data_IF_452949734363
#
_entry.id   IF_452949734363
#
_cell.length_a   1.000
_cell.length_b   1.000
_cell.length_c   1.000
_cell.angle_alpha   90.00
_cell.angle_beta   90.00
_cell.angle_gamma   90.00
#
_symmetry.space_group_name_H-M   'P 1'
#
loop_
_entity.id
_entity.type
_entity.pdbx_description
1 polymer ?
#
# COMPACT_ATOMS: atom_id res chain seq x y z
N UNK A 1 7.74 34.40 18.82
CA UNK A 1 8.04 33.99 17.53
C UNK A 1 8.48 32.89 17.30
N UNK A 2 7.49 32.22 16.33
CA UNK A 2 7.45 30.54 16.05
C UNK A 2 9.01 30.41 15.14
N UNK A 3 9.28 29.47 15.73
CA UNK A 3 10.74 28.76 14.85
C UNK A 3 10.23 28.58 13.59
N UNK A 4 11.52 28.39 12.97
CA UNK A 4 11.27 27.83 11.24
C UNK A 4 10.91 26.35 11.08
N UNK A 5 10.64 25.67 11.78
CA UNK A 5 10.61 24.60 12.16
C UNK A 5 9.04 24.66 12.33
N UNK A 6 8.60 24.95 13.62
CA UNK A 6 7.23 25.01 13.75
C UNK A 6 6.45 25.93 12.57
N UNK A 7 6.92 26.55 11.98
CA UNK A 7 5.99 27.31 10.76
C UNK A 7 5.97 26.23 9.46
N UNK A 8 7.08 25.71 9.42
CA UNK A 8 7.10 24.87 8.43
C UNK A 8 5.74 23.82 8.83
N UNK A 9 6.28 23.13 10.05
CA UNK A 9 5.30 21.78 10.78
C UNK A 9 3.91 22.50 10.47
N UNK A 10 3.39 23.66 10.72
CA UNK A 10 1.81 24.12 10.49
C UNK A 10 1.29 24.89 9.26
N UNK A 11 2.59 24.64 8.39
CA UNK A 11 1.81 24.72 7.22
C UNK A 11 1.62 23.54 6.26
N UNK A 12 2.49 22.71 6.56
CA UNK A 12 2.75 20.90 5.93
C UNK A 12 1.22 20.51 6.82
N UNK A 13 0.66 20.77 7.62
CA UNK A 13 -0.25 20.19 8.44
C UNK A 13 -1.45 20.68 7.95
N UNK A 14 -0.98 22.09 7.53
CA UNK A 14 -2.75 22.97 6.80
C UNK A 14 -2.39 22.28 5.60
N UNK A 15 -1.44 21.66 5.00
CA UNK A 15 -2.00 21.00 3.41
C UNK A 15 -2.18 19.48 3.52
N UNK A 16 -1.83 18.87 4.92
CA UNK A 16 -2.43 17.87 5.15
C UNK A 16 -3.79 17.24 5.45
N UNK A 17 -4.93 18.78 5.82
CA UNK A 17 -6.06 18.47 6.47
C UNK A 17 -6.49 19.18 5.11
N UNK A 18 -6.20 20.23 4.53
CA UNK A 18 -6.67 20.95 3.01
C UNK A 18 -7.03 20.29 1.86
N UNK A 19 -5.96 19.43 1.46
CA UNK A 19 -6.03 19.02 0.37
C UNK A 19 -6.84 17.53 -0.03
N UNK A 20 -6.96 17.03 1.18
CA UNK A 20 -7.71 15.90 1.21
C UNK A 20 -9.32 16.36 1.68
N UNK A 21 -9.96 17.72 1.83
CA UNK A 21 -11.01 18.08 1.97
C UNK A 21 -11.13 18.40 0.01
N UNK A 22 -10.09 18.43 -0.49
CA UNK A 22 -10.58 19.04 -2.35
C UNK A 22 -10.26 17.54 -2.63
N UNK A 23 -10.18 16.58 -1.94
CA UNK A 23 -10.60 15.03 -2.81
C UNK A 23 -8.86 14.96 -3.64
N UNK A 24 -7.49 15.64 -2.68
CA UNK A 24 -6.30 15.47 -2.93
C UNK A 24 -5.60 14.37 -2.29
N UNK A 25 -5.71 13.51 -1.73
CA UNK A 25 -4.82 12.34 -0.92
C UNK A 25 -3.51 13.11 -0.74
N UNK A 26 -2.98 13.33 0.29
CA UNK A 26 -1.93 13.75 1.23
C UNK A 26 -1.10 13.15 2.24
N UNK A 27 -0.11 12.58 1.99
CA UNK A 27 0.62 12.22 3.31
C UNK A 27 1.98 12.18 3.58
N UNK A 28 2.40 11.99 4.56
CA UNK A 28 3.84 12.24 4.89
C UNK A 28 4.40 10.63 4.17
N UNK A 29 5.77 11.05 3.27
CA UNK A 29 6.54 10.48 2.83
C UNK A 29 8.40 10.54 3.39
N UNK A 30 8.80 8.88 2.61
CA UNK A 30 10.68 9.24 3.03
C UNK A 30 11.18 9.92 4.56
N UNK A 31 11.54 10.54 4.59
CA UNK A 31 11.93 10.81 5.98
C UNK A 31 11.41 11.75 7.06
N UNK A 32 10.18 12.21 6.68
CA UNK A 32 9.10 12.62 7.19
C UNK A 32 7.82 11.10 7.87
N UNK A 33 8.10 10.40 6.81
CA UNK A 33 7.02 9.29 7.28
C UNK A 33 8.02 8.25 7.87
N UNK A 34 9.58 8.26 8.33
CA UNK A 34 10.22 7.35 9.24
C UNK A 34 10.60 8.13 10.47
N UNK A 35 10.47 9.92 10.62
CA UNK A 35 10.31 10.64 11.74
C UNK A 35 8.81 10.23 12.61
N UNK A 36 7.81 10.07 11.79
CA UNK A 36 6.56 9.78 12.30
C UNK A 36 6.82 8.65 12.86
N UNK A 37 7.03 7.78 12.39
CA UNK A 37 7.12 6.40 13.02
C UNK A 37 8.02 6.12 13.95
N UNK A 38 9.11 6.44 14.06
CA UNK A 38 10.15 6.25 14.95
C UNK A 38 10.30 7.28 15.87
N UNK A 39 10.03 8.35 16.10
CA UNK A 39 10.88 9.57 16.57
C UNK A 39 9.23 10.63 17.22
N UNK A 40 8.42 10.54 16.24
CA UNK A 40 6.77 11.53 16.52
C UNK A 40 7.09 12.72 15.73
N UNK A 41 8.27 12.57 15.17
CA UNK A 41 8.45 14.10 14.63
C UNK A 41 9.50 14.42 13.13
N UNK A 42 10.08 15.29 13.08
CA UNK A 42 11.17 15.59 12.29
C UNK A 42 12.02 15.04 13.15
N UNK A 43 13.35 14.24 12.06
CA UNK A 43 14.16 13.70 12.32
C UNK A 43 15.35 14.57 12.81
N UNK A 44 16.27 14.86 14.12
CA UNK A 44 17.32 15.66 14.31
C UNK A 44 18.52 15.90 13.14
N UNK A 45 18.78 16.84 12.84
CA UNK A 45 19.32 17.40 11.41
C UNK A 45 18.62 17.50 10.20
N UNK A 46 17.43 17.11 10.63
CA UNK A 46 16.22 17.21 9.20
C UNK A 46 15.60 18.39 8.70
N UNK A 47 15.64 18.48 7.65
CA UNK A 47 15.69 20.32 6.96
C UNK A 47 14.72 20.47 6.14
N UNK A 48 13.75 19.08 5.58
CA UNK A 48 12.44 19.49 5.29
C UNK A 48 11.32 18.37 5.69
N UNK A 49 10.10 18.68 5.05
CA UNK A 49 9.24 18.05 5.27
C UNK A 49 8.89 17.75 4.00
N UNK A 50 8.70 15.97 3.49
CA UNK A 50 8.77 15.01 2.33
C UNK A 50 7.25 14.59 2.90
N UNK A 51 6.02 14.94 1.61
CA UNK A 51 5.36 14.65 1.81
C UNK A 51 4.66 14.16 0.11
N UNK A 52 3.34 13.57 -0.04
CA UNK A 52 3.09 12.94 -1.46
C UNK A 52 1.56 12.99 -1.73
N UNK A 53 1.67 12.99 -3.42
CA UNK A 53 -0.01 12.90 -3.35
C UNK A 53 0.25 12.29 -4.76
N UNK A 54 -0.71 11.28 -4.96
CA UNK A 54 -0.96 11.13 -6.15
C UNK A 54 -0.53 11.91 -7.92
N UNK A 55 -0.05 11.34 -8.68
CA UNK A 55 0.00 12.13 -10.31
C UNK A 55 -0.87 12.28 -10.82
N UNK A 56 -1.73 11.61 -10.57
CA UNK A 56 -2.94 11.91 -11.21
C UNK A 56 -3.62 13.20 -10.81
N UNK A 57 -3.28 13.41 -9.73
CA UNK A 57 -3.74 14.78 -8.89
C UNK A 57 -3.19 15.75 -8.62
N UNK A 58 -2.16 15.87 -9.53
CA UNK A 58 -0.89 16.85 -9.71
C UNK A 58 -1.22 18.21 -10.30
N UNK A 59 -1.87 18.06 -11.80
CA UNK A 59 -3.12 19.52 -12.53
C UNK A 59 -3.30 20.08 -11.44
N UNK A 60 -4.49 19.15 -10.67
CA UNK A 60 -5.70 19.89 -9.65
C UNK A 60 -5.30 20.52 -8.50
N UNK A 61 -3.72 20.14 -7.91
CA UNK A 61 -2.93 20.74 -6.74
C UNK A 61 -2.50 22.04 -7.63
N UNK A 62 -1.73 21.91 -8.30
CA UNK A 62 -1.15 22.95 -9.21
C UNK A 62 -1.90 23.92 -9.40
N UNK A 63 -3.35 23.80 -9.61
CA UNK A 63 -4.35 25.05 -9.94
C UNK A 63 -4.77 25.51 -8.37
N UNK A 64 -5.19 24.52 -7.24
CA UNK A 64 -5.08 24.70 -6.32
C UNK A 64 -4.22 25.98 -5.65
N UNK A 65 -2.68 25.63 -5.68
CA UNK A 65 -1.83 26.30 -5.29
C UNK A 65 -1.98 27.97 -6.04
N UNK A 66 -1.50 27.96 -7.39
CA UNK A 66 -1.92 29.26 -8.28
C UNK A 66 -2.95 30.23 -7.90
N UNK A 67 -4.44 29.92 -6.68
CA UNK A 67 -5.59 30.46 -6.75
C UNK A 67 -5.12 30.90 -5.45
N UNK A 68 -3.62 31.72 -5.25
CA UNK A 68 -3.43 31.98 -3.98
C UNK A 68 -4.38 33.11 -2.93
N UNK A 69 -5.50 33.36 -3.29
CA UNK A 69 -6.45 33.83 -2.31
C UNK A 69 -7.33 32.57 -1.77
N UNK A 70 -6.92 31.61 -1.48
CA UNK A 70 -7.81 30.58 -1.08
C UNK A 70 -7.01 30.09 0.12
N UNK A 71 -5.78 30.54 -0.05
CA UNK A 71 -4.53 29.96 1.13
C UNK A 71 -4.61 30.92 2.19
N UNK A 72 -5.66 32.08 2.41
CA UNK A 72 -5.46 32.72 3.27
C UNK A 72 -6.41 32.60 4.87
N UNK A 73 -6.48 31.29 5.52
CA UNK A 73 -6.50 30.89 6.48
C UNK A 73 -5.67 30.63 7.08
N UNK A 74 -4.23 30.70 6.97
CA UNK A 74 -2.86 30.84 7.19
C UNK A 74 -2.05 32.32 7.58
N UNK A 75 -2.02 32.87 8.42
CA UNK A 75 -2.54 34.30 8.99
C UNK A 75 -0.38 34.53 8.40
N UNK A 76 0.37 33.79 8.57
CA UNK A 76 1.65 34.14 8.50
C UNK A 76 2.12 34.10 6.81
N UNK A 77 0.75 33.54 6.18
CA UNK A 77 1.54 33.52 4.66
C UNK A 77 1.03 34.67 3.97
N UNK A 78 0.26 35.92 4.77
CA UNK A 78 0.17 37.09 4.34
C UNK A 78 1.67 38.00 3.88
N UNK A 79 2.50 37.40 5.28
CA UNK A 79 3.80 38.18 5.29
C UNK A 79 4.62 37.80 3.47
N UNK A 80 4.60 36.50 3.38
CA UNK A 80 5.05 36.08 2.09
C UNK A 80 4.87 36.09 0.34
N UNK A 81 3.67 36.77 0.64
CA UNK A 81 2.89 37.24 -0.96
C UNK A 81 3.87 37.30 -1.73
N UNK A 82 5.31 38.08 -1.88
CA UNK A 82 5.91 38.71 -2.52
C UNK A 82 7.09 37.48 -2.44
N UNK A 83 7.40 36.42 -1.86
CA UNK A 83 8.06 35.44 -2.80
C UNK A 83 8.07 34.37 -3.25
N UNK A 84 8.81 34.20 -4.12
CA UNK A 84 8.43 32.86 -5.18
C UNK A 84 8.04 31.23 -3.89
N UNK A 85 7.18 31.51 -3.35
CA UNK A 85 6.77 29.98 -2.21
C UNK A 85 7.20 28.82 -2.99
N UNK A 86 6.30 28.46 -4.11
CA UNK A 86 6.44 27.38 -4.85
C UNK A 86 7.79 27.16 -5.68
N UNK A 87 8.69 26.49 -5.68
CA UNK A 87 9.17 26.19 -6.82
C UNK A 87 8.95 24.57 -7.18
N UNK A 88 9.01 24.52 -8.79
CA UNK A 88 8.53 23.25 -9.03
C UNK A 88 10.03 23.09 -9.59
N UNK A 89 10.12 21.87 -9.43
CA UNK A 89 11.55 20.80 -9.79
C UNK A 89 10.73 19.97 -11.11
N UNK A 90 11.55 19.65 -12.00
CA UNK A 90 11.34 18.69 -13.04
C UNK A 90 12.11 17.51 -13.19
N UNK A 91 11.97 16.33 -12.68
CA UNK A 91 13.00 15.73 -13.63
C UNK A 91 13.15 14.63 -14.57
N UNK A 92 14.98 14.55 -14.54
CA UNK A 92 15.08 14.06 -15.72
C UNK A 92 14.63 13.00 -16.71
N UNK A 93 13.99 12.31 -15.56
CA UNK A 93 12.91 10.90 -16.11
C UNK A 93 11.75 11.23 -16.52
N UNK A 94 11.52 12.44 -15.58
CA UNK A 94 9.55 12.44 -16.18
C UNK A 94 8.95 12.71 -14.73
N UNK A 95 8.35 13.73 -14.46
CA UNK A 95 7.27 14.03 -12.93
C UNK A 95 7.97 15.10 -12.64
N UNK A 96 7.28 15.90 -11.46
CA UNK A 96 7.56 17.02 -11.19
C UNK A 96 7.78 16.87 -9.15
N UNK A 97 8.31 17.50 -9.20
CA UNK A 97 8.07 18.04 -7.06
C UNK A 97 7.76 19.45 -7.32
N UNK A 98 7.31 19.69 -6.14
CA UNK A 98 6.77 21.42 -5.47
C UNK A 98 7.56 21.19 -3.95
N UNK A 99 8.73 21.98 -4.30
CA UNK A 99 9.61 22.83 -3.14
C UNK A 99 8.80 24.10 -2.98
N UNK A 100 8.63 23.60 -1.58
CA UNK A 100 7.98 25.03 -0.49
C UNK A 100 8.47 25.66 0.52
N UNK A 101 9.59 26.83 0.12
CA UNK A 101 10.57 27.16 1.14
C UNK A 101 10.40 28.04 2.18
N UNK A 102 10.52 27.94 3.33
CA UNK A 102 9.64 28.32 4.43
C UNK A 102 10.75 29.63 4.83
N UNK A 103 10.63 30.87 4.81
CA UNK A 103 11.45 31.86 5.12
C UNK A 103 11.65 32.32 6.79
N UNK A 104 12.36 32.29 7.27
CA UNK A 104 12.74 32.79 8.76
C UNK A 104 13.29 33.99 8.60
N UNK A 105 12.08 35.08 9.34
CA UNK A 105 12.06 36.52 9.48
C UNK A 105 13.52 36.56 9.93
N UNK A 106 14.23 36.01 10.99
CA UNK A 106 15.76 35.94 11.65
C UNK A 106 16.65 36.00 10.38
N UNK A 107 16.22 35.03 9.32
CA UNK A 107 17.23 35.30 8.46
C UNK A 107 18.05 33.92 8.78
N UNK A 108 17.71 32.92 9.72
CA UNK A 108 18.55 31.62 9.77
C UNK A 108 17.89 30.87 9.33
N UNK A 109 18.30 29.53 8.99
CA UNK A 109 18.29 28.19 8.10
C UNK A 109 16.99 28.33 7.67
N UNK A 110 16.22 27.95 6.60
CA UNK A 110 14.87 27.84 5.92
C UNK A 110 14.83 26.42 6.25
N UNK A 111 13.51 25.97 6.27
CA UNK A 111 13.14 24.78 6.21
C UNK A 111 12.04 24.50 5.08
N UNK A 112 12.02 23.10 4.18
CA UNK A 112 11.41 23.64 3.13
C UNK A 112 10.14 21.95 3.22
N UNK A 113 8.69 22.09 2.38
CA UNK A 113 8.25 21.22 2.22
C UNK A 113 8.34 20.51 0.93
N UNK A 114 8.57 19.44 0.44
CA UNK A 114 9.06 18.91 -0.24
C UNK A 114 7.89 17.99 -0.54
N UNK A 115 6.91 18.13 -2.13
CA UNK A 115 5.88 17.46 -2.04
C UNK A 115 5.96 17.23 -3.78
N UNK A 116 5.66 15.73 -3.65
CA UNK A 116 6.39 14.59 -5.00
C UNK A 116 4.88 14.20 -5.42
N UNK A 117 4.74 13.98 -6.41
CA UNK A 117 4.17 13.15 -7.27
C UNK A 117 3.99 12.00 -7.22
N UNK A 118 3.74 10.87 -7.27
CA UNK A 118 3.65 9.49 -7.18
C UNK A 118 2.55 8.75 -8.40
N UNK A 119 3.74 8.14 -9.29
CA UNK A 119 2.94 7.70 -10.29
C UNK A 119 2.77 6.29 -10.31
N UNK A 120 1.52 5.38 -10.38
CA UNK A 120 0.93 4.12 -10.82
C UNK A 120 1.66 4.09 -12.21
N UNK A 121 2.13 2.51 -11.90
CA UNK A 121 2.27 1.86 -12.94
C UNK A 121 1.56 0.42 -13.13
N UNK A 122 0.77 -0.26 -13.78
CA UNK A 122 0.24 -1.42 -14.26
C UNK A 122 -0.88 -1.61 -13.19
N UNK A 123 -1.37 -0.49 -12.75
CA UNK A 123 -2.42 -1.61 -11.41
C UNK A 123 -1.56 -1.82 -10.50
N UNK A 124 -0.09 -1.83 -10.29
CA UNK A 124 0.78 -2.67 -9.34
C UNK A 124 2.02 -2.45 -9.02
N UNK A 125 2.43 -1.31 -9.41
CA UNK A 125 4.04 -0.76 -8.93
C UNK A 125 3.00 0.54 -8.56
N UNK A 126 4.30 1.71 -8.07
CA UNK A 126 4.30 3.08 -7.91
C UNK A 126 5.75 3.85 -7.28
N UNK A 127 5.85 4.97 -8.37
CA UNK A 127 7.12 5.42 -7.71
C UNK A 127 6.79 6.66 -8.10
N UNK A 128 8.02 7.77 -6.82
CA UNK A 128 7.79 9.66 -7.24
C UNK A 128 8.06 9.64 -8.79
N UNK A 129 7.66 10.97 -9.06
CA UNK A 129 8.44 11.74 -9.86
C UNK A 129 10.15 11.65 -9.97
N UNK A 130 10.23 11.71 -9.01
CA UNK A 130 12.22 11.71 -8.58
C UNK A 130 13.06 10.81 -9.36
N UNK A 131 12.13 9.56 -9.07
CA UNK A 131 12.36 7.91 -9.40
C UNK A 131 11.93 7.72 -11.08
N UNK A 132 11.06 8.29 -11.34
CA UNK A 132 10.15 7.85 -12.98
C UNK A 132 10.21 6.45 -13.08
N UNK A 133 9.34 6.57 -14.31
CA UNK A 133 8.40 5.13 -14.49
C UNK A 133 9.87 3.93 -14.91
N UNK A 134 10.72 4.58 -15.48
CA UNK A 134 11.98 3.29 -15.85
C UNK A 134 12.70 2.74 -14.70
N UNK A 135 13.07 3.85 -13.70
CA UNK A 135 13.50 3.06 -12.38
C UNK A 135 13.00 2.02 -12.27
N UNK A 136 14.17 1.01 -12.04
CA UNK A 136 13.68 -0.31 -10.78
C UNK A 136 12.91 -0.19 -9.45
N UNK A 137 13.31 1.30 -8.86
CA UNK A 137 13.30 1.32 -7.86
C UNK A 137 11.97 1.69 -7.72
N UNK A 138 10.59 0.53 -8.22
CA UNK A 138 9.10 0.65 -7.53
C UNK A 138 8.88 0.27 -6.42
N UNK A 139 7.91 1.15 -5.49
CA UNK A 139 7.47 0.42 -4.19
C UNK A 139 6.08 -0.41 -4.50
N UNK A 140 5.54 -1.27 -4.12
CA UNK A 140 4.02 -1.68 -4.49
C UNK A 140 3.04 -0.93 -4.24
N UNK A 141 2.26 -0.73 -4.89
CA UNK A 141 0.89 0.21 -5.16
C UNK A 141 0.42 -0.01 -3.78
N UNK A 142 0.40 -0.96 -3.31
CA UNK A 142 -1.28 -1.02 -1.34
C UNK A 142 -0.36 -0.39 -0.32
N UNK A 143 1.12 -0.48 -0.44
CA UNK A 143 1.61 1.14 0.52
C UNK A 143 1.11 2.27 0.58
N UNK A 144 0.64 2.62 -0.73
CA UNK A 144 0.00 3.87 -0.47
C UNK A 144 -1.33 4.36 -0.76
N UNK A 145 -2.27 2.95 -1.51
CA UNK A 145 -3.64 3.37 -1.44
C UNK A 145 -4.24 3.00 -0.41
N UNK A 146 -3.77 2.93 1.00
CA UNK A 146 -4.37 2.86 2.26
C UNK A 146 -3.46 4.01 3.14
N UNK A 147 -4.32 5.17 4.17
CA UNK A 147 -3.32 5.35 4.54
C UNK A 147 -4.28 6.01 6.15
N UNK A 148 -3.32 5.80 7.17
CA UNK A 148 -3.61 5.94 8.17
C UNK A 148 -3.06 7.09 8.93
N UNK A 149 -3.78 7.89 10.10
CA UNK A 149 -3.21 8.90 11.12
C UNK A 149 -2.25 7.98 11.77
N UNK A 150 -0.97 9.64 11.67
CA UNK A 150 0.16 9.31 12.83
C UNK A 150 0.05 10.10 13.11
N UNK A 151 1.15 10.34 14.20
CA UNK A 151 1.39 11.89 15.44
C UNK A 151 2.73 12.38 14.68
N UNK A 152 3.17 13.67 13.92
CA UNK A 152 4.27 14.06 13.45
C UNK A 152 3.71 15.13 14.49
N UNK A 153 4.81 16.01 15.13
CA UNK A 153 5.24 16.73 16.13
C UNK A 153 3.76 17.06 16.84
N UNK A 154 3.23 16.01 17.42
CA UNK A 154 2.43 16.13 18.28
C UNK A 154 0.51 16.53 17.50
N UNK A 155 0.95 16.75 15.75
CA UNK A 155 -0.55 17.16 15.03
C UNK A 155 -0.54 15.61 14.32
N UNK A 156 -1.56 15.51 13.69
CA UNK A 156 -2.08 14.31 13.24
C UNK A 156 -1.79 14.30 11.76
N UNK A 157 -1.01 13.73 10.86
CA UNK A 157 -0.60 13.36 9.64
C UNK A 157 -1.36 12.06 8.66
N UNK A 158 -1.52 12.29 7.86
CA UNK A 158 -1.79 10.83 7.01
C UNK A 158 -0.69 10.33 6.76
N UNK A 159 -0.15 8.75 6.73
CA UNK A 159 0.53 8.05 6.21
C UNK A 159 0.29 6.96 5.73
N UNK A 160 0.84 6.02 4.86
CA UNK A 160 0.91 4.54 4.41
C UNK A 160 0.24 3.38 5.93
N UNK A 161 -0.54 3.05 5.41
CA UNK A 161 -1.26 1.75 6.83
C UNK A 161 -0.10 1.28 7.25
N UNK A 162 0.53 0.96 5.77
CA UNK A 162 1.63 -0.12 5.97
C UNK A 162 3.02 0.44 6.26
N UNK A 163 3.02 1.79 6.98
CA UNK A 163 4.06 2.50 6.98
C UNK A 163 5.11 1.66 7.17
N UNK A 164 5.30 0.94 8.49
CA UNK A 164 6.31 0.19 8.73
C UNK A 164 6.93 -0.86 7.85
N UNK A 165 6.00 -1.55 7.17
CA UNK A 165 6.50 -2.73 5.89
C UNK A 165 7.22 -1.78 4.93
N UNK A 166 6.76 -0.48 4.63
CA UNK A 166 7.95 1.02 3.72
C UNK A 166 8.85 0.84 4.03
N UNK A 167 9.00 1.30 5.65
CA UNK A 167 10.24 1.71 5.68
C UNK A 167 11.02 0.47 5.68
N UNK A 168 10.63 -0.63 6.16
CA UNK A 168 11.69 -1.58 5.65
C UNK A 168 12.13 -1.98 4.97
N UNK A 169 11.55 -1.85 3.93
CA UNK A 169 11.61 -2.07 2.43
C UNK A 169 12.80 -0.58 1.62
N UNK A 170 12.26 0.73 2.46
CA UNK A 170 13.07 1.56 1.81
C UNK A 170 14.36 1.95 2.19
N UNK A 171 14.74 1.85 3.46
CA UNK A 171 15.47 2.05 4.59
C UNK A 171 15.93 0.80 5.08
N UNK A 172 16.26 0.01 4.57
CA UNK A 172 16.78 -1.76 4.81
C UNK A 172 18.17 -1.60 4.95
N UNK A 173 19.10 -2.00 6.14
CA UNK A 173 20.32 -2.41 6.22
C UNK A 173 20.52 -3.15 5.48
N UNK A 174 21.29 -2.40 4.01
CA UNK A 174 21.85 -3.24 2.67
C UNK A 174 23.03 -3.47 3.01
N UNK A 175 23.23 -2.41 3.77
CA UNK A 175 25.20 -3.26 4.21
C UNK A 175 25.13 -4.49 5.33
N UNK A 176 24.07 -4.64 6.08
CA UNK A 176 24.22 -5.97 6.79
C UNK A 176 24.85 -5.24 8.29
N UNK A 177 24.64 -4.37 8.65
CA UNK A 177 25.14 -3.58 9.75
C UNK A 177 24.62 -3.93 11.08
N UNK A 178 23.28 -4.85 11.21
CA UNK A 178 22.64 -4.76 12.04
C UNK A 178 21.56 -3.20 12.15
N UNK A 179 21.59 -2.40 11.44
CA UNK A 179 21.45 -1.14 11.90
C UNK A 179 20.01 -0.65 10.72
N UNK A 180 19.25 -0.57 11.22
CA UNK A 180 17.64 -0.87 10.81
C UNK A 180 17.23 0.82 10.78
N UNK A 181 15.87 1.33 9.88
CA UNK A 181 15.31 2.58 10.61
C UNK A 181 14.32 2.35 11.69
N UNK A 182 14.16 1.12 12.54
CA UNK A 182 13.90 1.31 13.83
C UNK A 182 14.99 1.60 14.65
N UNK A 183 16.55 1.53 14.70
CA UNK A 183 17.41 2.22 15.15
C UNK A 183 17.74 3.98 15.28
N UNK A 184 18.69 4.48 15.83
CA UNK A 184 18.59 6.20 15.57
C UNK A 184 19.48 6.08 14.54
N UNK A 185 19.13 6.54 13.19
CA UNK A 185 20.43 6.91 12.36
C UNK A 185 20.53 8.49 12.56
N UNK A 186 22.03 8.99 12.30
CA UNK A 186 22.26 10.27 11.91
C UNK A 186 21.83 10.58 10.75
N UNK A 187 22.08 11.98 10.66
CA UNK A 187 22.07 12.55 9.27
C UNK A 187 22.79 11.75 8.16
N UNK A 188 24.00 12.16 8.64
CA UNK A 188 25.07 11.16 7.46
C UNK A 188 25.00 10.08 7.22
N UNK A 189 24.61 8.94 8.67
CA UNK A 189 23.84 7.81 8.10
C UNK A 189 22.73 7.66 7.08
N UNK A 190 21.97 8.36 7.33
CA UNK A 190 20.84 8.86 6.03
C UNK A 190 21.09 9.08 4.96
N UNK A 191 21.79 9.97 4.60
CA UNK A 191 22.27 10.56 3.10
C UNK A 191 23.38 8.96 2.76
N UNK A 192 24.22 8.61 3.76
CA UNK A 192 25.29 7.27 3.53
C UNK A 192 24.11 6.07 2.65
N UNK A 193 22.92 5.89 3.36
CA UNK A 193 21.67 4.95 3.42
C UNK A 193 20.80 5.78 1.83
N UNK A 194 20.88 7.11 1.40
CA UNK A 194 20.31 7.48 0.23
C UNK A 194 21.38 7.87 -0.54
N UNK A 195 22.64 7.73 -0.52
CA UNK A 195 23.93 8.16 -1.47
C UNK A 195 24.44 6.37 -2.37
N UNK A 196 23.72 5.41 -1.52
CA UNK A 196 23.95 4.09 -2.27
C UNK A 196 22.91 3.96 -3.91
N UNK A 197 23.69 5.29 -4.35
CA UNK A 197 23.57 4.55 -5.79
C UNK A 197 24.73 3.63 -6.32
N UNK A 198 23.86 2.46 -5.83
CA UNK A 198 24.32 1.01 -5.99
C UNK A 198 23.58 -0.09 -5.30
N UNK A 199 22.79 -0.11 -4.39
CA UNK A 199 22.30 -1.35 -4.45
C UNK A 199 20.79 -1.27 -3.85
N UNK A 200 19.62 -0.80 -4.49
CA UNK A 200 18.71 -1.12 -4.72
C UNK A 200 18.47 -2.43 -4.95
N UNK A 201 17.89 -3.21 -4.66
CA UNK A 201 17.53 -4.79 -4.85
C UNK A 201 16.66 -4.45 -6.42
N UNK A 202 17.18 -4.17 -7.72
CA UNK A 202 16.59 -4.73 -8.54
C UNK A 202 15.53 -6.01 -8.36
N UNK A 203 14.29 -5.18 -8.64
CA UNK A 203 13.56 -7.17 -8.72
C UNK A 203 14.30 -7.46 -9.62
N UNK A 204 14.62 -8.97 -9.13
CA UNK A 204 15.27 -9.71 -9.83
C UNK A 204 13.83 -10.51 -10.10
N UNK A 205 14.45 -11.77 -10.71
CA UNK A 205 13.46 -12.83 -11.14
C UNK A 205 12.69 -13.47 -10.29
N UNK A 206 13.00 -12.76 -8.78
CA UNK A 206 12.39 -13.76 -7.67
C UNK A 206 11.55 -12.79 -7.02
N UNK A 207 11.56 -11.19 -7.09
CA UNK A 207 10.42 -10.78 -5.88
C UNK A 207 9.00 -10.91 -7.00
N UNK A 208 8.42 -12.14 -6.35
CA UNK A 208 6.96 -12.28 -6.96
C UNK A 208 5.65 -12.26 -6.27
N UNK A 209 4.81 -11.00 -7.23
CA UNK A 209 3.21 -11.13 -6.48
C UNK A 209 3.26 -12.40 -6.04
N UNK A 210 2.44 -12.16 -5.13
CA UNK A 210 1.72 -14.02 -4.43
C UNK A 210 0.34 -13.32 -4.25
N UNK A 211 -0.35 -14.20 -5.09
CA UNK A 211 -2.06 -14.11 -4.55
C UNK A 211 -2.66 -15.61 -3.76
N UNK A 212 -3.54 -15.07 -3.11
CA UNK A 212 -4.50 -16.61 -2.69
C UNK A 212 -5.06 -16.91 -3.48
N UNK A 213 -5.41 -17.86 -3.63
CA UNK A 213 -7.18 -18.22 -4.42
C UNK A 213 -7.57 -18.84 -3.04
N UNK A 214 -9.00 -18.82 -2.56
CA UNK A 214 -9.63 -18.96 -1.58
C UNK A 214 -11.13 -19.60 -2.14
N UNK A 215 -10.78 -21.25 -1.18
CA UNK A 215 -11.79 -21.64 -1.72
C UNK A 215 -12.02 -23.11 -1.01
N UNK A 216 -13.43 -23.57 -1.31
CA UNK A 216 -13.60 -24.97 -0.44
C UNK A 216 -12.47 -26.01 -1.20
N UNK A 217 -12.26 -26.28 -2.90
CA UNK A 217 -12.03 -26.88 -3.27
C UNK A 217 -12.59 -28.80 -3.28
N UNK A 218 -13.42 -28.61 -3.17
CA UNK A 218 -14.24 -30.16 -2.50
C UNK A 218 -14.29 -30.91 -4.19
N UNK A 219 -14.69 -32.10 -4.37
CA UNK A 219 -14.19 -32.82 -5.52
C UNK A 219 -13.54 -32.23 -6.79
N UNK A 220 -12.37 -31.61 -6.10
CA UNK A 220 -11.88 -30.86 -6.72
C UNK A 220 -11.71 -31.47 -8.35
N UNK A 221 -11.97 -30.47 -9.43
CA UNK A 221 -12.26 -30.26 -10.78
C UNK A 221 -12.22 -29.46 -11.81
N UNK A 222 -12.20 -29.35 -12.51
CA UNK A 222 -11.53 -28.52 -13.84
C UNK A 222 -12.07 -26.87 -13.63
N UNK A 223 -13.00 -26.67 -12.95
CA UNK A 223 -13.10 -25.49 -12.55
C UNK A 223 -12.09 -24.63 -11.61
N UNK A 224 -12.00 -25.44 -10.74
CA UNK A 224 -10.77 -24.99 -9.90
C UNK A 224 -9.62 -25.32 -10.40
N UNK A 225 -9.21 -26.04 -11.13
CA UNK A 225 -7.94 -26.52 -11.39
C UNK A 225 -7.69 -25.11 -13.06
N UNK A 226 -8.56 -24.66 -13.78
CA UNK A 226 -8.73 -23.52 -14.62
C UNK A 226 -8.67 -22.12 -14.21
N UNK A 227 -9.26 -22.08 -12.81
CA UNK A 227 -9.37 -21.04 -11.55
C UNK A 227 -7.57 -20.60 -11.25
N UNK A 228 -6.69 -21.58 -10.77
CA UNK A 228 -5.85 -21.97 -10.00
C UNK A 228 -4.91 -21.49 -11.51
N UNK A 229 -5.03 -21.84 -12.45
CA UNK A 229 -4.32 -22.34 -14.18
C UNK A 229 -4.18 -20.41 -14.50
N UNK A 230 -5.22 -19.69 -14.06
CA UNK A 230 -5.45 -18.78 -14.56
C UNK A 230 -5.29 -17.76 -13.96
N UNK A 231 -5.02 -17.91 -12.39
CA UNK A 231 -3.92 -17.29 -11.46
C UNK A 231 -3.07 -17.19 -11.38
N UNK A 232 -2.06 -18.12 -12.29
CA UNK A 232 -0.88 -18.80 -12.37
C UNK A 232 -0.30 -17.98 -13.20
N UNK A 233 -0.99 -17.22 -14.28
CA UNK A 233 -0.86 -17.02 -15.39
C UNK A 233 -0.69 -15.10 -15.31
N UNK A 234 -0.95 -15.01 -13.71
CA UNK A 234 -1.05 -13.52 -13.68
C UNK A 234 -0.31 -12.97 -12.40
N UNK A 235 -0.14 -14.08 -11.45
CA UNK A 235 0.86 -13.74 -10.34
C UNK A 235 2.23 -14.61 -10.41
N UNK A 236 2.78 -14.24 -9.83
CA UNK A 236 4.23 -14.74 -9.77
C UNK A 236 4.13 -16.37 -9.10
N UNK A 237 3.57 -15.84 -7.76
CA UNK A 237 3.21 -17.47 -7.06
C UNK A 237 1.47 -17.50 -6.64
N UNK A 238 0.58 -18.48 -6.71
CA UNK A 238 -0.70 -18.89 -6.05
C UNK A 238 -0.48 -20.21 -4.92
N UNK A 239 -0.88 -19.18 -3.92
CA UNK A 239 -1.24 -20.19 -2.74
C UNK A 239 -2.60 -20.26 -2.80
N UNK A 240 -2.95 -21.54 -2.36
CA UNK A 240 -4.01 -21.87 -2.44
C UNK A 240 -5.00 -21.90 -0.79
N UNK A 241 -6.03 -21.08 -0.62
CA UNK A 241 -6.45 -21.11 0.88
C UNK A 241 -7.53 -21.94 1.10
N UNK A 242 -7.36 -23.11 1.78
CA UNK A 242 -8.45 -23.86 2.16
C UNK A 242 -9.25 -24.26 2.85
N UNK A 243 -10.42 -24.19 2.94
CA UNK A 243 -11.28 -23.93 4.70
C UNK A 243 -11.41 -25.50 5.15
N UNK A 244 -11.35 -25.32 5.99
CA UNK A 244 -11.90 -26.29 7.64
C UNK A 244 -13.43 -26.67 7.01
N UNK A 245 -13.73 -28.25 7.29
CA UNK A 245 -14.59 -28.85 6.90
C UNK A 245 -15.73 -28.18 8.06
N UNK A 246 -15.32 -28.16 9.41
CA UNK A 246 -16.29 -27.49 10.30
C UNK A 246 -16.37 -25.77 9.97
N UNK A 247 -15.97 -25.37 9.25
CA UNK A 247 -15.96 -23.99 8.73
C UNK A 247 -16.95 -23.87 7.51
N UNK A 248 -16.66 -24.41 6.80
CA UNK A 248 -17.87 -25.20 5.85
C UNK A 248 -19.25 -25.42 6.19
N UNK A 249 -19.07 -26.30 7.11
CA UNK A 249 -20.25 -26.67 7.60
C UNK A 249 -21.00 -25.85 7.95
N UNK A 250 -20.31 -24.38 9.22
CA UNK A 250 -21.17 -23.18 10.10
C UNK A 250 -21.64 -22.39 9.00
N UNK A 251 -21.01 -22.02 7.75
CA UNK A 251 -21.30 -20.94 6.83
C UNK A 251 -22.64 -21.37 5.21
N UNK A 252 -21.82 -22.75 4.73
CA UNK A 252 -22.67 -22.82 3.91
C UNK A 252 -23.95 -24.05 4.46
N UNK A 253 -23.94 -24.40 5.40
CA UNK A 253 -24.73 -25.92 6.07
C UNK A 253 -24.38 -27.07 5.04
N UNK A 254 -22.91 -27.28 4.96
CA UNK A 254 -22.74 -28.07 3.79
C UNK A 254 -21.43 -28.63 4.25
N UNK A 255 -21.27 -30.54 4.40
CA UNK A 255 -19.77 -31.13 4.42
C UNK A 255 -19.74 -31.50 3.35
N UNK A 256 -18.41 -30.55 3.09
CA UNK A 256 -17.31 -31.59 2.42
C UNK A 256 -17.52 -32.55 2.22
N UNK A 257 -17.53 -33.42 0.55
CA UNK A 257 -17.71 -34.94 0.59
C UNK A 257 -16.10 -35.55 0.91
N UNK A 258 -15.01 -34.33 0.49
CA UNK A 258 -13.74 -34.91 0.80
C UNK A 258 -13.16 -34.52 2.10
N UNK A 259 -12.59 -34.90 2.89
CA UNK A 259 -12.04 -33.96 3.59
C UNK A 259 -11.28 -33.27 3.75
N UNK A 260 -11.04 -31.98 4.53
CA UNK A 260 -9.82 -31.04 4.42
C UNK A 260 -8.39 -31.79 4.15
N UNK A 261 -8.28 -32.74 5.02
CA UNK A 261 -6.67 -32.90 4.80
C UNK A 261 -6.56 -33.55 3.31
N UNK A 262 -7.78 -34.37 2.88
CA UNK A 262 -7.56 -34.94 1.20
C UNK A 262 -7.62 -33.75 0.48
N UNK A 263 -8.24 -32.85 0.32
CA UNK A 263 -8.13 -31.85 -0.32
C UNK A 263 -7.31 -30.68 -0.45
N UNK A 264 -6.76 -30.73 0.98
CA UNK A 264 -5.20 -30.06 1.00
C UNK A 264 -4.16 -30.84 0.27
N UNK A 265 -3.53 -32.38 0.02
CA UNK A 265 -3.46 -32.99 -0.43
C UNK A 265 -3.17 -33.00 -2.04
N UNK A 266 -5.31 -33.30 -2.65
CA UNK A 266 -5.06 -32.95 -3.70
C UNK A 266 -4.40 -31.44 -4.57
N UNK A 267 -5.04 -30.20 -3.80
CA UNK A 267 -4.23 -29.31 -4.03
C UNK A 267 -2.92 -29.10 -3.89
N UNK A 268 -2.23 -29.62 -3.35
CA UNK A 268 -0.73 -29.29 -3.00
C UNK A 268 -0.13 -30.28 -4.50
N UNK A 269 -0.90 -31.20 -4.87
CA UNK A 269 -0.09 -32.01 -6.43
C UNK A 269 -1.05 -30.71 -7.63
N UNK A 270 -1.21 -30.23 -7.70
CA UNK A 270 -1.93 -29.26 -8.24
C UNK A 270 -0.63 -27.95 -8.85
N UNK A 271 0.04 -28.49 -10.24
CA UNK A 271 1.13 -27.96 -10.41
C UNK A 271 1.16 -25.99 -10.68
N UNK A 272 -0.11 -25.57 -10.78
CA UNK A 272 -0.32 -24.35 -10.80
C UNK A 272 -0.42 -23.65 -9.00
N UNK A 273 0.28 -23.84 -8.17
CA UNK A 273 -0.74 -23.69 -6.72
C UNK A 273 1.36 -24.07 -5.99
N UNK A 274 1.93 -23.31 -5.29
CA UNK A 274 3.46 -22.94 -4.76
C UNK A 274 3.22 -23.33 -3.33
N UNK A 275 2.44 -23.30 -2.91
CA UNK A 275 1.98 -23.21 -1.44
C UNK A 275 0.31 -23.86 -1.13
N UNK A 276 0.01 -24.28 0.00
CA UNK A 276 -1.47 -24.13 0.03
C UNK A 276 -1.41 -23.75 1.95
N UNK A 277 -2.45 -23.16 2.39
CA UNK A 277 -2.40 -22.77 3.80
C UNK A 277 -4.27 -22.79 4.15
N UNK A 278 -4.76 -23.02 5.22
CA UNK A 278 -6.18 -22.61 5.97
C UNK A 278 -6.59 -21.77 5.33
N UNK A 279 -7.61 -21.76 5.26
CA UNK A 279 -8.39 -20.27 4.65
C UNK A 279 -8.89 -19.23 5.97
N UNK A 280 -8.80 -18.23 6.26
CA UNK A 280 -9.83 -17.56 6.97
C UNK A 280 -10.75 -17.60 7.55
N UNK A 281 -11.57 -17.33 8.50
CA UNK A 281 -13.52 -17.26 8.29
C UNK A 281 -13.67 -16.27 7.72
N UNK A 282 -14.64 -16.05 6.43
CA UNK A 282 -15.71 -15.59 6.14
C UNK A 282 -15.74 -13.82 7.33
N UNK A 283 -15.58 -12.85 6.20
CA UNK A 283 -15.69 -11.18 7.01
C UNK A 283 -16.99 -11.72 8.09
N UNK A 284 -18.06 -11.91 7.49
CA UNK A 284 -19.33 -11.66 8.71
C UNK A 284 -19.23 -12.65 9.11
N UNK A 285 -18.23 -13.59 9.48
CA UNK A 285 -19.31 -14.65 10.51
C UNK A 285 -18.39 -14.26 11.47
N UNK A 286 -19.83 -14.70 12.93
CA UNK A 286 -19.16 -14.21 14.08
C UNK A 286 -17.90 -15.28 14.79
N UNK A 287 -17.20 -14.70 15.68
CA UNK A 287 -16.19 -15.62 16.06
C UNK A 287 -14.66 -15.15 14.81
N UNK A 288 -14.97 -14.18 14.16
CA UNK A 288 -14.04 -14.08 13.58
C UNK A 288 -12.95 -13.48 13.97
N UNK A 289 -11.46 -13.72 14.17
CA UNK A 289 -11.24 -13.03 15.23
C UNK A 289 -9.52 -11.93 14.08
N UNK A 290 -9.29 -12.56 12.80
CA UNK A 290 -9.24 -11.88 11.64
C UNK A 290 -9.47 -11.71 10.22
N UNK A 291 -9.80 -10.34 10.04
CA UNK A 291 -10.45 -10.16 8.83
C UNK A 291 -9.51 -10.68 7.90
N UNK A 292 -9.66 -10.52 6.40
CA UNK A 292 -9.42 -10.95 5.48
C UNK A 292 -8.21 -10.46 5.09
N UNK A 293 -8.33 -9.05 5.69
CA UNK A 293 -6.59 -8.21 5.09
C UNK A 293 -5.89 -8.25 5.77
N UNK A 294 -6.24 -8.92 7.14
CA UNK A 294 -5.17 -8.83 8.43
C UNK A 294 -4.48 -10.27 7.91
N UNK A 295 -5.62 -11.20 7.49
CA UNK A 295 -5.08 -12.51 6.88
C UNK A 295 -3.89 -12.76 6.07
N UNK A 296 -4.87 -11.81 4.60
CA UNK A 296 -3.38 -11.18 3.68
C UNK A 296 -1.87 -10.89 4.14
N UNK A 297 -1.99 -10.36 5.13
CA UNK A 297 -0.84 -9.22 5.83
C UNK A 297 -0.25 -10.68 6.87
N UNK A 298 -0.69 -10.84 7.27
CA UNK A 298 -0.10 -11.76 8.16
C UNK A 298 0.62 -13.02 7.38
N UNK A 299 0.35 -13.47 6.25
CA UNK A 299 0.91 -14.80 5.51
C UNK A 299 1.47 -14.22 4.09
N UNK A 300 1.93 -12.55 4.12
CA UNK A 300 2.71 -11.99 2.83
C UNK A 300 2.04 -12.15 1.60
N UNK A 301 0.53 -12.35 1.65
CA UNK A 301 -0.16 -12.15 0.82
C UNK A 301 -0.86 -10.98 -0.35
N UNK A 302 -0.43 -10.67 -1.46
CA UNK A 302 -0.61 -9.49 -1.89
C UNK A 302 -2.39 -9.30 -2.25
N UNK A 303 -3.16 -10.39 -3.16
CA UNK A 303 -4.13 -10.63 -3.31
C UNK A 303 -4.91 -11.54 -2.99
N UNK A 304 -6.14 -11.62 -3.10
CA UNK A 304 -7.36 -12.30 -3.02
C UNK A 304 -7.95 -12.75 -4.81
N UNK A 305 -7.87 -13.80 -4.82
CA UNK A 305 -8.68 -14.31 -5.95
C UNK A 305 -9.83 -14.85 -5.58
N UNK A 306 -11.23 -14.54 -6.25
CA UNK A 306 -12.06 -15.07 -6.35
C UNK A 306 -12.88 -15.05 -7.83
N UNK A 307 -13.86 -16.07 -8.00
CA UNK A 307 -14.14 -16.10 -9.52
C UNK A 307 -15.34 -15.24 -9.23
N UNK A 308 -15.66 -14.50 -10.28
CA UNK A 308 -17.11 -13.44 -10.62
C UNK A 308 -18.48 -14.18 -9.41
N UNK A 309 -18.59 -13.04 -8.29
CA UNK A 309 -19.64 -13.89 -8.20
C UNK A 309 -20.82 -12.43 -7.68
N UNK A 310 -22.18 -12.32 -7.56
CA UNK A 310 -22.95 -11.60 -6.83
C UNK A 310 -22.30 -10.52 -6.40
N UNK A 311 -22.15 -9.30 -6.38
CA UNK A 311 -22.08 -8.22 -5.37
C UNK A 311 -22.34 -8.29 -4.24
N UNK A 312 -23.04 -9.19 -3.83
CA UNK A 312 -23.76 -8.61 -2.21
C UNK A 312 -23.01 -9.83 -1.89
N UNK A 313 -23.13 -11.04 -2.57
CA UNK A 313 -21.83 -12.13 -2.23
C UNK A 313 -20.49 -11.74 -1.83
N UNK A 314 -20.13 -10.81 -3.02
CA UNK A 314 -18.79 -10.43 -2.08
C UNK A 314 -18.81 -9.67 -1.08
N UNK A 315 -19.10 -8.17 -0.67
CA UNK A 315 -19.83 -7.63 0.28
C UNK A 315 -19.86 -8.38 1.82
N UNK A 316 -20.50 -9.36 1.43
CA UNK A 316 -20.57 -10.01 2.37
C UNK A 316 -19.40 -11.03 2.91
N UNK A 317 -19.13 -11.60 2.10
CA UNK A 317 -17.91 -12.48 2.77
C UNK A 317 -16.01 -11.48 2.59
N UNK A 318 -16.00 -10.76 1.84
CA UNK A 318 -15.03 -10.41 1.54
C UNK A 318 -14.72 -8.47 1.54
N UNK A 319 -15.58 -8.14 2.71
CA UNK A 319 -15.66 -6.52 2.31
C UNK A 319 -14.69 -5.63 3.22
N UNK A 320 -13.61 -6.82 4.01
CA UNK A 320 -12.37 -5.90 4.40
C UNK A 320 -11.55 -5.68 3.00
N UNK A 321 -11.71 -6.96 2.56
CA UNK A 321 -10.70 -6.73 1.29
C UNK A 321 -10.98 -6.24 -0.02
N UNK A 322 -12.22 -6.03 -0.39
CA UNK A 322 -13.09 -4.93 -1.01
C UNK A 322 -12.51 -3.65 -0.93
N UNK A 323 -12.52 -2.96 0.54
CA UNK A 323 -12.27 -1.96 0.61
C UNK A 323 -10.97 -1.58 0.85
N UNK A 324 -9.74 -2.46 0.86
CA UNK A 324 -8.68 -2.37 0.98
C UNK A 324 -8.28 -2.67 -1.13
N UNK A 325 -9.13 -2.63 -1.69
CA UNK A 325 -9.10 -2.79 -3.27
C UNK A 325 -8.03 -4.18 -3.66
N UNK A 326 -8.22 -5.18 -2.74
CA UNK A 326 -6.93 -6.41 -3.12
C UNK A 326 -8.02 -7.79 -3.49
N UNK A 327 -9.04 -7.54 -3.36
CA UNK A 327 -9.61 -8.56 -4.35
C UNK A 327 -9.47 -8.42 -5.94
N UNK A 328 -9.33 -9.56 -6.42
CA UNK A 328 -9.27 -10.05 -7.84
C UNK A 328 -9.99 -11.41 -8.31
N UNK A 329 -11.12 -10.69 -9.22
CA UNK A 329 -12.28 -11.34 -9.86
C UNK A 329 -11.55 -11.83 -11.26
N UNK A 330 -11.43 -13.26 -10.95
CA UNK A 330 -11.33 -13.97 -12.75
C UNK A 330 -12.79 -15.00 -13.02
N UNK A 331 -12.57 -15.28 -14.71
CA UNK A 331 -13.87 -16.13 -15.17
C UNK A 331 -14.28 -17.22 -14.39
N UNK A 332 -15.28 -17.85 -14.04
CA UNK A 332 -15.82 -19.30 -13.88
C UNK A 332 -15.53 -19.82 -15.36
N UNK A 333 -15.23 -21.31 -14.60
CA UNK A 333 -15.94 -22.35 -15.63
C UNK A 333 -17.04 -23.11 -15.60
N UNK A 334 -17.73 -22.38 -16.16
CA UNK A 334 -19.66 -22.54 -16.19
C UNK A 334 -20.07 -23.66 -15.96
N UNK A 335 -19.59 -25.13 -16.71
CA UNK A 335 -20.00 -26.22 -16.67
C UNK A 335 -19.66 -27.30 -15.71
N UNK A 336 -18.73 -26.74 -14.70
CA UNK A 336 -18.24 -27.88 -13.72
C UNK A 336 -18.33 -27.13 -12.37
N UNK A 337 -19.27 -27.12 -11.49
CA UNK A 337 -19.07 -26.73 -10.16
C UNK A 337 -19.27 -28.17 -9.47
N UNK A 338 -19.18 -28.16 -8.11
CA UNK A 338 -19.03 -29.27 -6.97
C UNK A 338 -20.61 -29.82 -7.16
N UNK A 339 -21.80 -28.65 -7.04
CA UNK A 339 -23.00 -29.33 -6.87
C UNK A 339 -23.84 -30.01 -8.23
N UNK A 340 -23.21 -29.93 -9.50
CA UNK A 340 -23.64 -30.40 -10.49
C UNK A 340 -22.79 -32.06 -10.85
N UNK A 341 -21.54 -31.84 -9.98
CA UNK A 341 -20.97 -33.26 -10.19
C UNK A 341 -22.01 -34.07 -9.11
N UNK A 342 -22.25 -33.57 -8.07
CA UNK A 342 -22.85 -34.75 -7.03
C UNK A 342 -24.14 -35.00 -7.62
N UNK A 343 -25.09 -33.59 -8.26
CA UNK A 343 -26.29 -34.45 -8.94
C UNK A 343 -25.88 -35.15 -10.07
N UNK A 344 -24.58 -34.84 -10.88
CA UNK A 344 -24.49 -36.30 -12.01
C UNK A 344 -24.47 -37.62 -11.17
N UNK A 345 -23.63 -37.92 -10.02
CA UNK A 345 -23.47 -39.12 -9.53
C UNK A 345 -24.71 -39.41 -8.69
N UNK A 346 -25.64 -38.70 -8.25
CA UNK A 346 -26.84 -39.18 -7.84
C UNK A 346 -28.15 -39.56 -8.67
N UNK A 347 -28.01 -39.52 -10.16
CA UNK A 347 -28.73 -40.05 -10.89
C UNK A 347 -28.29 -40.99 -11.34
#
# INVERSE_FOLDING_TARGET
MSTPKENTITLAHFFSEYFPQQGIDMWLEYGSALGAAREGGVIEGDHDIDMAIWWKDWGKFKEILTKTDRLAPVAFLWDFRTFPLFNYEQFPKGGEMCKIQVPNPDGSQSMSIDIYGLQEFDGIKCASAHLGPHTKNKSKLYHHKNLKKIKFEGLDFSVSAYVEKYLDYRYKDAAGTGKTWRTPLTSVEMEEHHSMEGHIPSYSKEDKVTACVIGVFDLFHIGHLRLLERSSKIFDKVVAAVHLDEVVQKYKNKTPVIPYKHRVEMIKACKFVDDVIEAPLPDHMEGNQLSGVEFLNNNDLDYMVHSYAAQEFLDYHYASIIKEHRLFLLEETSDYHTDDLIKRILK
#
